data_IF_993242958507
#
_entry.id   IF_993242958507
#
_cell.length_a   1.000
_cell.length_b   1.000
_cell.length_c   1.000
_cell.angle_alpha   90.00
_cell.angle_beta   90.00
_cell.angle_gamma   90.00
#
_symmetry.space_group_name_H-M   'P 1'
#
loop_
_entity.id
_entity.type
_entity.pdbx_description
1 polymer ?
#
# COMPACT_ATOMS: atom_id res chain seq x y z
N UNK A 1 -17.39 12.73 18.49
CA UNK A 1 -16.46 12.37 18.18
C UNK A 1 -15.86 10.73 17.86
N UNK A 2 -14.97 10.82 16.56
CA UNK A 2 -14.93 9.97 15.91
C UNK A 2 -13.48 8.25 16.89
N UNK A 3 -11.95 9.15 17.31
CA UNK A 3 -11.17 8.70 17.71
C UNK A 3 -10.92 9.29 19.03
N UNK A 4 -11.71 9.74 20.02
CA UNK A 4 -11.87 9.94 21.49
C UNK A 4 -10.14 10.83 21.56
N UNK A 5 -9.98 11.62 20.39
CA UNK A 5 -8.56 12.82 20.29
C UNK A 5 -9.12 13.90 20.96
N UNK A 6 -8.75 14.38 21.96
CA UNK A 6 -9.22 16.12 22.79
C UNK A 6 -8.19 16.96 22.01
N UNK A 7 -8.35 18.32 21.92
CA UNK A 7 -7.39 19.14 21.78
C UNK A 7 -6.09 19.03 22.69
N UNK A 8 -6.60 18.86 24.16
CA UNK A 8 -5.35 18.72 25.20
C UNK A 8 -3.96 17.95 24.92
N UNK A 9 -4.11 16.56 24.43
CA UNK A 9 -3.95 15.70 23.98
C UNK A 9 -2.60 15.84 23.02
N UNK A 10 -3.14 16.74 21.84
CA UNK A 10 -2.64 17.26 20.60
C UNK A 10 -1.83 18.46 20.96
N UNK A 11 -2.09 19.12 22.01
CA UNK A 11 -1.55 21.13 22.49
C UNK A 11 0.10 20.57 21.99
N UNK A 12 0.61 19.68 22.54
CA UNK A 12 1.98 19.61 22.60
C UNK A 12 2.40 18.58 21.66
N UNK A 13 1.82 18.60 20.68
CA UNK A 13 2.31 17.72 19.25
C UNK A 13 3.12 18.67 17.84
N UNK A 14 4.20 17.78 18.32
CA UNK A 14 5.25 18.47 16.84
C UNK A 14 4.43 18.60 15.75
N UNK A 15 4.10 20.12 15.07
CA UNK A 15 3.98 20.47 13.91
C UNK A 15 3.86 19.30 12.89
N UNK A 16 3.13 19.32 11.93
CA UNK A 16 2.96 17.82 11.19
C UNK A 16 4.23 17.97 9.81
N UNK A 17 4.42 19.07 9.75
CA UNK A 17 5.56 19.58 8.34
C UNK A 17 6.87 19.40 9.22
N UNK A 18 7.19 19.45 10.49
CA UNK A 18 8.21 18.85 11.03
C UNK A 18 8.60 17.84 11.21
N UNK A 19 6.85 16.65 11.50
CA UNK A 19 7.20 14.68 11.40
C UNK A 19 7.47 14.25 10.43
N UNK A 20 6.78 15.27 9.18
CA UNK A 20 6.35 14.96 7.72
C UNK A 20 8.44 14.07 7.06
N UNK A 21 9.19 14.71 7.36
CA UNK A 21 10.47 14.52 6.76
C UNK A 21 11.18 13.00 7.55
N UNK A 22 10.69 12.91 9.12
CA UNK A 22 11.13 11.98 9.45
C UNK A 22 10.47 10.78 9.10
N UNK A 23 9.05 10.90 9.26
CA UNK A 23 7.80 9.62 8.19
C UNK A 23 8.83 9.51 6.86
N UNK A 24 9.05 10.07 6.03
CA UNK A 24 9.79 9.89 4.97
C UNK A 24 10.85 8.84 4.79
N UNK A 25 11.54 9.30 5.96
CA UNK A 25 12.97 8.64 5.93
C UNK A 25 12.81 7.71 6.78
N UNK A 26 11.86 7.06 7.31
CA UNK A 26 11.63 5.67 7.80
C UNK A 26 10.85 4.78 7.00
N UNK A 27 9.86 5.43 6.19
CA UNK A 27 9.45 4.57 4.68
C UNK A 27 10.10 4.90 3.98
N UNK A 28 11.34 5.39 3.47
CA UNK A 28 12.75 5.46 2.28
C UNK A 28 11.48 5.31 1.48
N UNK A 29 11.75 3.67 0.24
CA UNK A 29 11.60 3.36 -1.06
C UNK A 29 10.25 1.97 -0.79
N UNK A 30 10.01 1.98 0.44
CA UNK A 30 9.47 0.76 1.05
C UNK A 30 7.98 1.31 0.41
N UNK A 31 7.33 -0.21 0.48
CA UNK A 31 5.33 -0.34 -0.11
C UNK A 31 4.84 0.05 1.42
N UNK A 32 3.86 1.02 1.22
CA UNK A 32 3.03 1.39 2.04
C UNK A 32 1.43 0.84 2.13
N UNK A 33 1.25 0.09 3.52
CA UNK A 33 0.26 -0.59 3.63
C UNK A 33 -0.93 0.35 4.52
N UNK A 34 -1.73 0.35 4.02
CA UNK A 34 -3.34 0.86 5.37
C UNK A 34 -4.34 0.32 4.83
N UNK A 35 -5.64 0.16 5.51
CA UNK A 35 -6.94 0.17 5.42
C UNK A 35 -7.95 1.25 4.99
N UNK A 36 -8.26 1.57 3.56
CA UNK A 36 -8.53 2.40 2.63
C UNK A 36 -7.49 3.29 2.69
N UNK A 37 -6.19 3.07 2.58
CA UNK A 37 -4.84 4.18 2.01
C UNK A 37 -4.61 4.68 1.02
N UNK A 38 -5.56 4.26 0.45
CA UNK A 38 -5.82 5.01 -1.50
C UNK A 38 -6.79 5.90 -1.30
N UNK A 39 -8.03 5.46 -0.29
CA UNK A 39 -9.36 6.96 -0.16
C UNK A 39 -8.43 7.40 1.23
N UNK A 40 -7.57 8.01 1.79
CA UNK A 40 -7.37 8.35 2.92
C UNK A 40 -5.99 9.01 2.61
N UNK A 41 -5.36 7.69 3.34
CA UNK A 41 -3.90 8.25 4.14
C UNK A 41 -2.79 8.96 2.76
N UNK A 42 -3.05 8.78 2.08
CA UNK A 42 -2.18 8.47 0.65
C UNK A 42 -2.41 10.34 -0.01
N UNK A 43 -3.76 10.31 0.35
CA UNK A 43 -4.15 11.85 -0.01
C UNK A 43 -3.72 12.61 0.53
N UNK A 44 -3.48 12.90 1.91
CA UNK A 44 -3.07 13.66 2.85
C UNK A 44 -1.61 13.55 2.84
N UNK A 45 -0.81 12.37 2.45
CA UNK A 45 0.62 12.41 1.80
C UNK A 45 1.04 12.87 0.86
N UNK A 46 0.38 12.83 -0.46
CA UNK A 46 0.50 13.56 -1.96
C UNK A 46 0.52 15.02 -2.01
N UNK A 47 -0.23 15.56 -0.94
CA UNK A 47 -1.12 16.71 -1.16
C UNK A 47 0.03 17.93 -0.01
N UNK A 48 0.44 16.89 1.38
CA UNK A 48 1.56 17.66 2.36
C UNK A 48 2.97 17.36 1.75
N UNK A 49 3.01 16.41 1.39
CA UNK A 49 4.72 16.12 0.69
C UNK A 49 5.12 17.49 -0.72
N UNK A 50 3.72 17.80 -1.39
CA UNK A 50 3.44 18.52 -2.38
C UNK A 50 4.35 20.26 -1.69
N UNK A 51 2.63 20.31 -0.83
CA UNK A 51 2.70 21.72 -0.39
C UNK A 51 4.01 22.19 0.68
N UNK A 52 4.33 21.30 1.21
CA UNK A 52 5.49 21.39 2.74
C UNK A 52 6.89 21.42 1.67
N UNK A 53 7.27 20.61 0.59
CA UNK A 53 8.44 20.57 0.00
C UNK A 53 8.70 20.05 -1.36
N UNK A 54 7.59 20.55 -2.13
CA UNK A 54 7.46 20.35 -3.12
C UNK A 54 7.68 19.36 -4.06
N UNK A 55 7.76 18.52 -3.47
CA UNK A 55 8.03 17.14 -3.66
C UNK A 55 6.29 15.74 -3.85
N UNK A 56 6.88 14.95 -4.87
CA UNK A 56 5.53 13.87 -4.72
C UNK A 56 6.11 12.87 -3.97
N UNK A 57 5.39 12.17 -3.28
CA UNK A 57 5.85 10.76 -2.54
C UNK A 57 5.33 9.55 -3.86
N UNK A 58 6.56 8.82 -3.89
CA UNK A 58 6.85 7.97 -4.99
C UNK A 58 6.41 6.61 -4.17
N UNK A 59 6.52 6.30 -3.23
CA UNK A 59 6.11 4.91 -2.35
C UNK A 59 4.65 4.20 -3.36
N UNK A 60 5.10 3.12 -3.72
CA UNK A 60 4.06 2.38 -3.91
C UNK A 60 2.78 1.74 -2.66
N UNK A 61 1.84 1.34 -2.74
CA UNK A 61 1.29 1.18 -1.47
C UNK A 61 0.10 -0.28 -1.74
N UNK A 62 -0.69 -0.76 -0.56
CA UNK A 62 -1.25 -1.51 -0.89
C UNK A 62 -2.35 -1.40 0.05
N UNK A 63 -3.50 -1.56 -0.56
CA UNK A 63 -4.94 -1.06 -0.22
C UNK A 63 -5.72 -2.43 0.38
N UNK A 64 -5.28 -2.64 2.24
CA UNK A 64 -6.13 -3.93 2.57
C UNK A 64 -7.55 -3.60 2.15
N UNK A 65 -8.08 -2.27 2.58
CA UNK A 65 -9.86 -2.68 1.83
C UNK A 65 -9.77 -3.28 0.27
N UNK A 66 -9.17 -3.19 -0.46
CA UNK A 66 -8.90 -3.60 -1.71
C UNK A 66 -9.18 -4.93 -1.78
N UNK A 67 -7.83 -5.55 -1.21
CA UNK A 67 -8.02 -6.79 -0.73
C UNK A 67 -9.36 -7.57 -0.33
N UNK A 68 -9.65 -6.98 1.11
CA UNK A 68 -10.78 -7.05 1.56
C UNK A 68 -12.12 -7.59 0.66
N UNK A 69 -12.20 -6.39 0.08
CA UNK A 69 -13.22 -6.57 -1.61
C UNK A 69 -13.03 -8.29 -2.33
N UNK A 70 -11.86 -8.73 -2.27
CA UNK A 70 -11.30 -9.87 -2.61
C UNK A 70 -12.04 -10.96 -2.56
N UNK A 71 -11.42 -11.15 -1.05
CA UNK A 71 -11.51 -12.11 0.21
C UNK A 71 -13.37 -11.91 0.68
N UNK A 72 -14.03 -10.94 0.70
CA UNK A 72 -15.09 -11.01 0.96
C UNK A 72 -16.10 -9.95 0.38
N UNK A 73 -16.30 -10.60 -0.82
CA UNK A 73 -17.54 -10.16 -1.42
C UNK A 73 -18.58 -9.65 -1.50
N UNK A 74 -19.65 -10.51 -0.85
CA UNK A 74 -20.60 -10.80 -0.17
C UNK A 74 -20.41 -9.55 1.47
N UNK A 75 -19.52 -9.44 2.23
CA UNK A 75 -19.58 -8.43 3.04
C UNK A 75 -20.18 -7.28 2.76
N UNK A 76 -21.26 -6.68 3.56
CA UNK A 76 -21.70 -5.32 3.48
C UNK A 76 -20.65 -4.17 3.80
N UNK A 77 -20.10 -4.87 5.01
CA UNK A 77 -18.82 -3.40 5.33
C UNK A 77 -17.50 -4.60 5.80
N UNK A 78 -17.04 -3.94 5.41
CA UNK A 78 -15.15 -4.22 5.18
C UNK A 78 -14.41 -3.42 6.41
N UNK A 79 -14.78 -2.71 7.47
CA UNK A 79 -14.29 -2.09 8.47
C UNK A 79 -12.81 -2.68 8.89
N UNK A 80 -11.87 -2.51 9.45
CA UNK A 80 -10.80 -2.71 9.99
C UNK A 80 -10.87 -3.79 11.07
N UNK A 81 -11.74 -3.44 12.11
CA UNK A 81 -12.38 -3.91 13.24
C UNK A 81 -13.12 -4.93 12.82
N UNK A 82 -14.24 -5.24 11.81
CA UNK A 82 -14.88 -6.15 10.75
C UNK A 82 -14.14 -7.70 10.71
N UNK A 83 -13.01 -6.75 10.29
CA UNK A 83 -11.97 -8.21 9.16
C UNK A 83 -11.13 -8.62 10.74
N UNK A 84 -10.83 -7.55 11.96
CA UNK A 84 -10.27 -8.13 12.87
C UNK A 84 -10.99 -9.27 13.75
N UNK A 85 -12.15 -8.36 13.82
CA UNK A 85 -13.34 -10.07 14.57
C UNK A 85 -13.11 -10.80 13.79
N UNK A 86 -13.53 -11.03 12.37
CA UNK A 86 -13.16 -11.92 12.05
C UNK A 86 -12.21 -13.11 12.06
N UNK A 87 -10.82 -12.54 12.52
CA UNK A 87 -9.60 -13.20 12.52
C UNK A 87 -9.17 -13.84 13.82
N UNK A 88 -10.38 -13.19 14.61
CA UNK A 88 -10.08 -13.28 16.11
C UNK A 88 -9.01 -12.04 16.12
N UNK A 89 -8.72 -11.28 15.98
CA UNK A 89 -7.52 -10.14 16.44
C UNK A 89 -8.11 -8.86 17.53
N UNK A 90 -7.48 -8.60 18.49
CA UNK A 90 -7.80 -8.13 19.23
C UNK A 90 -8.26 -6.79 18.74
N UNK A 91 -9.17 -5.98 18.86
CA UNK A 91 -9.64 -4.67 18.86
C UNK A 91 -9.22 -3.42 19.72
N UNK A 92 -9.11 -3.71 20.47
CA UNK A 92 -8.66 -3.11 21.99
C UNK A 92 -7.75 -1.95 21.49
N UNK A 93 -7.70 -1.09 21.58
CA UNK A 93 -7.17 0.50 21.54
C UNK A 93 -7.61 0.66 20.24
N UNK A 94 -8.59 0.15 19.35
CA UNK A 94 -8.95 0.88 18.30
C UNK A 94 -9.13 2.42 18.12
N UNK A 95 -9.09 3.19 16.66
CA UNK A 95 -9.32 4.54 17.19
C UNK A 95 -7.89 5.00 17.23
N UNK A 96 -6.76 4.71 17.87
CA UNK A 96 -5.10 5.34 17.86
C UNK A 96 -4.26 4.30 16.62
N UNK A 97 -3.74 5.22 15.86
CA UNK A 97 -2.83 4.98 14.43
C UNK A 97 -1.99 3.73 15.44
N UNK A 98 -0.92 3.60 15.85
CA UNK A 98 0.19 2.52 16.05
C UNK A 98 -0.62 1.51 16.29
N UNK A 99 -1.74 1.50 17.05
CA UNK A 99 -2.45 0.23 17.53
C UNK A 99 -3.54 -0.04 15.71
N UNK A 100 -3.97 0.60 15.38
CA UNK A 100 -4.63 0.46 13.75
C UNK A 100 -3.92 -0.25 12.90
N UNK A 101 -2.52 0.39 12.59
CA UNK A 101 -0.86 0.14 11.80
C UNK A 101 -1.07 -1.88 12.54
N UNK A 102 -1.29 -1.95 13.60
CA UNK A 102 -0.56 -3.44 13.94
C UNK A 102 -2.15 -4.21 13.83
N UNK A 103 -3.07 -3.91 14.18
CA UNK A 103 -4.49 -4.40 13.55
C UNK A 103 -4.49 -4.44 12.39
N UNK A 104 -3.63 -4.01 11.38
CA UNK A 104 -3.88 -3.68 9.98
C UNK A 104 -2.72 -4.69 9.36
N UNK A 105 -1.14 -4.87 9.71
CA UNK A 105 -0.69 -5.68 9.66
C UNK A 105 -1.09 -7.10 9.83
N UNK A 106 -1.59 -7.16 11.12
CA UNK A 106 -2.07 -8.78 11.24
C UNK A 106 -3.15 -9.20 10.38
N UNK A 107 -4.39 -8.58 10.05
CA UNK A 107 -5.71 -8.66 8.90
C UNK A 107 -5.14 -8.58 7.84
N UNK A 108 -3.81 -7.91 7.25
CA UNK A 108 -3.13 -8.34 6.10
C UNK A 108 -2.95 -10.03 5.41
N UNK A 109 -1.87 -9.91 7.00
CA UNK A 109 -0.62 -11.43 6.82
C UNK A 109 -2.27 -12.49 6.90
N UNK A 110 -3.05 -12.50 7.27
CA UNK A 110 -3.89 -13.29 7.57
C UNK A 110 -5.35 -13.45 6.18
N UNK A 111 -5.50 -12.35 5.38
CA UNK A 111 -6.07 -12.49 4.01
C UNK A 111 -5.23 -12.99 3.15
N UNK A 112 -3.45 -12.65 3.31
CA UNK A 112 -2.57 -13.38 2.60
C UNK A 112 -2.35 -14.51 2.61
N UNK A 113 -2.64 -15.20 4.30
CA UNK A 113 -2.78 -16.88 3.55
C UNK A 113 -3.95 -17.11 3.12
N UNK A 114 -5.07 -16.72 3.26
CA UNK A 114 -6.61 -17.31 2.86
C UNK A 114 -5.86 -17.05 1.49
N UNK A 115 -5.42 -16.20 0.26
CA UNK A 115 -4.79 -15.62 -0.91
C UNK A 115 -3.87 -16.72 -1.40
N UNK A 116 -2.76 -17.14 -0.37
CA UNK A 116 -1.62 -17.90 -1.08
C UNK A 116 -2.03 -18.82 -1.04
N UNK A 117 -2.74 -19.90 -0.36
CA UNK A 117 -3.69 -20.92 -0.62
C UNK A 117 -3.58 -21.42 -1.73
N UNK A 118 -3.84 -20.18 -2.94
CA UNK A 118 -3.80 -20.16 -4.71
C UNK A 118 -2.43 -20.27 -4.37
N UNK A 119 -1.25 -20.42 -5.00
CA UNK A 119 -0.14 -20.45 -5.35
C UNK A 119 -0.34 -18.82 -6.37
N UNK A 120 0.48 -17.99 -5.28
CA UNK A 120 0.57 -16.90 -6.50
C UNK A 120 2.23 -17.61 -6.84
N UNK A 121 1.99 -18.16 -8.12
CA UNK A 121 3.25 -17.89 -9.33
C UNK A 121 4.01 -17.04 -9.48
N UNK A 122 5.09 -16.77 -8.60
CA UNK A 122 6.00 -16.46 -8.66
C UNK A 122 6.35 -16.21 -10.12
N UNK A 123 5.61 -14.91 -10.70
CA UNK A 123 5.76 -14.37 -11.86
C UNK A 123 7.12 -14.12 -11.64
N UNK A 124 8.37 -15.07 -11.82
CA UNK A 124 9.66 -14.18 -12.51
C UNK A 124 9.86 -12.86 -12.21
N UNK A 125 10.04 -11.49 -12.20
CA UNK A 125 10.04 -10.14 -12.20
C UNK A 125 10.89 -10.69 -12.94
N UNK A 126 10.87 -10.65 -14.29
CA UNK A 126 11.89 -9.89 -15.32
C UNK A 126 12.51 -8.63 -15.19
N UNK A 127 13.57 -8.80 -15.02
CA UNK A 127 14.07 -6.94 -15.21
C UNK A 127 14.82 -6.77 -16.26
N UNK A 128 14.44 -5.55 -17.20
CA UNK A 128 15.52 -5.14 -17.90
C UNK A 128 17.06 -5.19 -18.09
N UNK A 129 17.96 -5.59 -18.32
CA UNK A 129 19.13 -5.24 -18.48
C UNK A 129 19.72 -3.89 -18.73
N UNK A 130 18.88 -3.33 -19.72
CA UNK A 130 19.36 -1.63 -20.29
C UNK A 130 18.76 -0.90 -18.85
N UNK A 131 18.06 -0.68 -18.86
CA UNK A 131 16.96 0.35 -17.44
C UNK A 131 17.01 -0.46 -16.33
N UNK A 132 16.73 -1.42 -15.73
CA UNK A 132 16.22 -2.36 -14.32
C UNK A 132 14.71 -2.22 -14.45
N UNK A 133 14.11 -1.57 -15.07
CA UNK A 133 12.59 -1.84 -14.84
C UNK A 133 12.50 -3.15 -15.18
N UNK A 134 10.89 -3.38 -14.49
CA UNK A 134 10.04 -4.48 -14.78
C UNK A 134 10.08 -4.85 -16.51
N UNK A 135 10.29 -5.91 -17.02
CA UNK A 135 9.89 -6.82 -17.92
C UNK A 135 8.16 -7.10 -18.13
N UNK A 136 7.46 -6.77 -18.86
CA UNK A 136 6.00 -7.25 -19.24
C UNK A 136 6.06 -8.22 -20.25
N UNK A 137 4.79 -8.95 -20.28
CA UNK A 137 4.67 -9.87 -21.48
C UNK A 137 3.62 -8.80 -22.20
N UNK A 138 3.82 -9.23 -23.52
CA UNK A 138 2.87 -7.89 -24.74
C UNK A 138 2.75 -9.28 -25.73
N UNK A 139 1.43 -9.00 -26.32
CA UNK A 139 1.29 -9.67 -27.69
C UNK A 139 1.55 -8.75 -28.87
N UNK A 140 3.07 -9.34 -29.69
CA UNK A 140 3.17 -8.38 -31.03
C UNK A 140 2.19 -9.30 -32.21
N UNK A 141 3.12 -8.78 -33.49
CA UNK A 141 2.75 -9.49 -34.43
C UNK A 141 3.09 -10.53 -34.63
N UNK A 142 4.64 -10.93 -34.28
CA UNK A 142 4.90 -12.04 -34.09
C UNK A 142 5.03 -13.30 -33.04
N UNK A 143 4.34 -12.94 -32.47
CA UNK A 143 3.71 -13.87 -30.91
C UNK A 143 3.98 -13.07 -29.72
N UNK A 144 4.34 -13.61 -28.20
CA UNK A 144 4.27 -12.60 -27.22
C UNK A 144 5.86 -12.70 -27.59
N UNK A 145 6.09 -11.35 -26.45
CA UNK A 145 7.20 -11.04 -25.80
C UNK A 145 7.58 -10.10 -24.81
N UNK A 146 8.57 -10.19 -24.13
CA UNK A 146 8.72 -9.26 -22.89
C UNK A 146 8.78 -8.18 -23.40
N UNK A 147 8.58 -6.76 -23.19
CA UNK A 147 8.33 -5.32 -23.30
C UNK A 147 8.81 -5.12 -21.82
N UNK A 148 10.08 -3.44 -21.63
CA UNK A 148 10.22 -3.13 -20.98
C UNK A 148 9.28 -2.27 -20.63
N UNK A 149 8.93 -2.16 -19.59
CA UNK A 149 8.28 -0.92 -19.00
C UNK A 149 8.37 0.45 -18.84
N UNK A 150 9.75 0.50 -19.27
CA UNK A 150 10.36 1.77 -19.37
C UNK A 150 10.00 2.89 -20.87
N UNK A 151 9.22 1.75 -22.08
CA UNK A 151 8.78 2.40 -22.81
C UNK A 151 7.88 3.62 -22.87
N UNK A 152 8.39 4.85 -23.63
CA UNK A 152 9.12 4.73 -24.78
C UNK A 152 10.92 4.92 -24.55
N UNK A 153 10.92 5.44 -23.55
CA UNK A 153 12.92 5.72 -23.10
C UNK A 153 13.20 4.57 -22.85
N UNK A 154 13.14 3.40 -22.41
CA UNK A 154 13.68 2.01 -22.76
C UNK A 154 13.22 1.46 -23.80
N UNK A 155 13.15 1.16 -25.08
CA UNK A 155 12.47 0.15 -25.89
C UNK A 155 13.34 -1.55 -25.88
N UNK A 156 14.20 -1.79 -24.74
CA UNK A 156 14.23 -2.97 -24.65
C UNK A 156 13.30 -4.39 -24.91
N UNK A 157 13.53 -5.50 -26.02
CA UNK A 157 12.31 -6.23 -25.73
C UNK A 157 12.94 -7.71 -26.02
N UNK A 158 12.30 -8.83 -25.57
CA UNK A 158 13.03 -10.51 -25.46
C UNK A 158 12.11 -11.07 -25.68
N UNK A 159 12.12 -12.11 -26.74
CA UNK A 159 11.67 -13.06 -27.07
C UNK A 159 11.36 -14.32 -26.28
N UNK A 160 9.73 -14.60 -25.93
CA UNK A 160 9.27 -15.42 -25.29
C UNK A 160 9.84 -17.29 -25.56
#
# INVERSE_FOLDING_TARGET
RVNNISDEMVEKARAFEKVLPEFLAFAGNDVLAGHNIAGCDMKFLYRDCEKYFGQTLTNDYIDTLAIAKMCFPEWKHRRLSDLAEHYGISTKGAHRALADCRMNQQVFEMMAKELGGTSVKQTEEKICPRCGLALKKRNGRFGEFWGCTGFPDCRYTENI
#
